data_IF_220679642574
#
_entry.id   IF_220679642574
#
_cell.length_a   1.000
_cell.length_b   1.000
_cell.length_c   1.000
_cell.angle_alpha   90.00
_cell.angle_beta   90.00
_cell.angle_gamma   90.00
#
_symmetry.space_group_name_H-M   'P 1'
#
loop_
_entity.id
_entity.type
_entity.pdbx_description
1 polymer ?
#
# COMPACT_ATOMS: atom_id res chain seq x y z
N UNK A 1 35.03 34.83 -9.40
CA UNK A 1 35.30 33.40 -8.80
C UNK A 1 36.58 32.96 -9.48
N UNK A 2 37.62 33.97 -9.99
CA UNK A 2 38.58 33.82 -10.94
C UNK A 2 39.76 33.90 -10.44
N UNK A 3 39.89 34.23 -9.65
CA UNK A 3 41.17 35.26 -8.60
C UNK A 3 41.27 34.15 -7.73
N UNK A 4 40.62 33.17 -7.18
CA UNK A 4 41.49 32.03 -6.31
C UNK A 4 42.19 30.99 -7.12
N UNK A 5 42.06 30.31 -8.06
CA UNK A 5 42.71 29.78 -8.56
C UNK A 5 44.41 30.18 -9.31
N UNK A 6 44.12 31.69 -9.58
CA UNK A 6 45.39 31.80 -9.90
C UNK A 6 46.34 31.95 -8.84
N UNK A 7 46.64 32.36 -7.41
CA UNK A 7 47.08 32.08 -6.08
C UNK A 7 47.42 30.63 -5.74
N UNK A 8 46.22 29.99 -6.27
CA UNK A 8 46.75 28.67 -5.79
C UNK A 8 47.95 27.58 -6.54
N UNK A 9 47.87 28.03 -7.36
CA UNK A 9 48.95 27.26 -8.30
C UNK A 9 50.41 27.66 -8.32
N UNK A 10 50.99 28.87 -7.67
CA UNK A 10 51.97 29.31 -6.89
C UNK A 10 52.46 29.25 -5.85
N UNK A 11 50.96 28.80 -4.98
CA UNK A 11 51.03 29.21 -3.26
C UNK A 11 51.66 27.42 -3.28
N UNK A 12 50.64 26.29 -4.22
CA UNK A 12 51.34 24.76 -4.12
C UNK A 12 52.86 24.87 -4.45
N UNK A 13 52.97 25.26 -5.47
CA UNK A 13 54.85 25.00 -5.66
C UNK A 13 55.58 25.55 -5.00
N UNK A 14 55.18 27.01 -4.13
CA UNK A 14 55.95 27.81 -3.01
C UNK A 14 55.58 26.57 -2.05
N UNK A 15 54.90 26.02 -1.41
CA UNK A 15 54.35 24.97 -0.31
C UNK A 15 55.14 23.65 -0.46
N UNK A 16 55.05 23.33 -1.80
CA UNK A 16 56.06 22.07 -1.91
C UNK A 16 57.70 22.40 -1.87
N UNK A 17 57.72 23.02 -2.99
CA UNK A 17 59.46 23.71 -2.64
C UNK A 17 59.82 24.07 -1.11
N UNK A 18 58.98 24.60 -0.35
CA UNK A 18 59.47 24.93 0.84
C UNK A 18 58.63 24.01 2.13
N UNK A 19 58.21 22.80 1.81
CA UNK A 19 58.28 21.27 2.52
C UNK A 19 59.36 20.95 1.86
N UNK A 20 59.75 20.87 1.06
CA UNK A 20 60.84 20.17 0.27
C UNK A 20 62.17 20.65 1.08
N UNK A 21 62.41 21.94 0.89
CA UNK A 21 63.60 22.66 1.18
C UNK A 21 63.62 22.56 2.42
N UNK A 22 62.84 22.58 3.40
CA UNK A 22 62.28 22.26 5.39
C UNK A 22 63.01 21.03 5.55
N UNK A 23 62.68 19.45 4.37
CA UNK A 23 62.69 18.53 4.57
C UNK A 23 64.23 18.38 4.58
N UNK A 24 64.91 19.22 3.70
CA UNK A 24 66.22 19.51 3.34
C UNK A 24 67.46 20.29 4.11
N UNK A 25 66.77 21.15 4.68
CA UNK A 25 67.38 21.99 5.76
C UNK A 25 67.54 21.61 6.85
N UNK A 26 66.18 20.78 7.39
CA UNK A 26 65.92 20.36 8.81
C UNK A 26 67.23 18.67 8.44
N UNK A 27 68.40 19.30 8.36
CA UNK A 27 69.32 17.51 8.65
C UNK A 27 69.05 17.20 9.87
N UNK A 28 68.00 16.00 10.24
CA UNK A 28 67.97 15.08 10.90
C UNK A 28 69.19 14.34 9.85
N UNK A 29 70.34 14.31 10.20
CA UNK A 29 71.33 13.03 9.87
C UNK A 29 70.61 11.46 10.10
N UNK A 30 69.94 11.10 9.21
CA UNK A 30 69.87 9.83 9.39
C UNK A 30 71.21 8.87 9.64
N UNK A 31 71.77 8.38 10.63
CA UNK A 31 72.59 7.70 9.87
C UNK A 31 72.94 6.63 8.92
N UNK A 32 73.20 6.50 8.13
CA UNK A 32 73.52 5.69 6.81
C UNK A 32 73.61 4.24 7.39
N UNK A 33 72.77 3.19 7.74
CA UNK A 33 72.91 1.63 8.14
C UNK A 33 72.21 1.57 9.58
N UNK A 34 71.37 2.54 10.14
CA UNK A 34 70.62 1.93 11.19
C UNK A 34 69.54 1.25 10.98
N UNK A 35 68.96 0.29 11.24
CA UNK A 35 67.76 -0.46 11.31
C UNK A 35 66.45 0.23 12.02
N UNK A 36 65.76 1.25 11.22
CA UNK A 36 64.47 1.55 11.50
C UNK A 36 63.64 0.53 12.67
N UNK A 37 63.41 0.83 13.62
CA UNK A 37 62.72 0.29 15.00
C UNK A 37 61.23 -0.51 13.96
N UNK A 38 61.21 -1.80 14.49
CA UNK A 38 60.63 -3.06 13.73
C UNK A 38 58.91 -2.03 14.06
N UNK A 39 58.68 -1.80 15.34
CA UNK A 39 58.06 -0.92 15.32
C UNK A 39 57.35 0.12 14.45
N UNK A 40 57.85 0.85 13.81
CA UNK A 40 57.37 1.93 13.06
C UNK A 40 57.18 1.56 11.70
N UNK A 41 57.46 0.34 11.50
CA UNK A 41 57.42 -0.22 10.19
C UNK A 41 56.26 -0.96 10.26
N UNK A 42 55.92 -1.60 11.06
CA UNK A 42 54.73 -2.39 10.96
C UNK A 42 53.71 -1.30 11.71
N UNK A 43 53.86 -0.47 12.35
CA UNK A 43 52.78 0.43 12.68
C UNK A 43 52.01 1.30 11.70
N UNK A 44 53.08 1.94 11.29
CA UNK A 44 52.33 2.72 10.07
C UNK A 44 52.04 1.75 9.21
N UNK A 45 52.59 1.19 8.65
CA UNK A 45 51.78 0.24 7.59
C UNK A 45 50.78 -0.27 7.55
N UNK A 46 50.52 -1.05 9.19
CA UNK A 46 49.30 -1.77 9.84
C UNK A 46 48.26 -1.03 10.32
N UNK A 47 48.92 0.74 9.93
CA UNK A 47 47.60 1.70 10.38
C UNK A 47 46.65 1.78 9.07
N UNK A 48 47.92 1.96 7.91
CA UNK A 48 47.36 2.44 6.96
C UNK A 48 46.39 0.75 6.51
N UNK A 49 46.46 -0.12 6.66
CA UNK A 49 45.68 -1.32 6.03
C UNK A 49 44.76 -1.71 7.02
N UNK A 50 44.68 -1.38 8.34
CA UNK A 50 43.42 -0.97 9.17
C UNK A 50 42.44 0.33 8.28
N UNK A 51 43.07 0.95 8.72
CA UNK A 51 41.55 2.19 7.33
C UNK A 51 41.64 1.55 6.49
N UNK A 52 41.81 0.89 5.47
CA UNK A 52 41.40 0.36 4.35
C UNK A 52 40.41 -0.62 4.55
N UNK A 53 40.76 -1.37 5.40
CA UNK A 53 39.92 -2.57 5.63
C UNK A 53 38.68 -1.74 6.42
N UNK A 54 38.74 -0.88 6.97
CA UNK A 54 37.63 -0.29 8.07
C UNK A 54 36.49 0.65 6.76
N UNK A 55 37.41 1.40 5.55
CA UNK A 55 36.64 1.67 4.92
C UNK A 55 36.15 1.32 3.87
N UNK A 56 36.41 -0.41 3.94
CA UNK A 56 35.48 -1.11 2.76
C UNK A 56 34.47 -1.84 3.71
N UNK A 57 34.59 -2.31 5.16
CA UNK A 57 34.18 -3.06 5.47
C UNK A 57 32.77 -2.41 6.42
N UNK A 58 33.22 -0.67 7.26
CA UNK A 58 32.63 -0.11 7.79
C UNK A 58 31.10 0.21 7.24
N UNK A 59 31.28 0.85 5.88
CA UNK A 59 29.55 0.74 5.18
C UNK A 59 29.02 -0.24 4.57
N UNK A 60 29.58 -1.61 3.95
CA UNK A 60 28.95 -2.74 4.29
C UNK A 60 28.15 -3.18 5.45
N UNK A 61 28.94 -2.70 6.63
CA UNK A 61 28.76 -3.44 8.29
C UNK A 61 27.10 -2.35 8.49
N UNK A 62 27.19 -1.22 8.29
CA UNK A 62 26.63 -0.23 8.30
C UNK A 62 25.26 -0.47 7.61
N UNK A 63 25.44 -0.72 5.88
CA UNK A 63 24.01 -1.03 5.54
C UNK A 63 23.11 -2.29 5.78
N UNK A 64 24.08 -3.48 6.78
CA UNK A 64 23.62 -4.21 7.10
C UNK A 64 22.96 -4.25 8.57
N UNK A 65 23.26 -3.18 9.25
CA UNK A 65 22.82 -2.79 10.45
C UNK A 65 21.33 -1.85 10.04
N UNK A 66 21.44 -0.59 9.74
CA UNK A 66 19.71 -0.47 8.65
C UNK A 66 19.11 -1.15 8.14
N UNK A 67 19.58 -2.24 7.50
CA UNK A 67 18.84 -3.06 7.01
C UNK A 67 17.95 -3.93 8.10
N UNK A 68 18.47 -4.30 9.25
CA UNK A 68 18.36 -5.05 10.05
C UNK A 68 17.39 -4.24 11.52
N UNK A 69 17.08 -3.18 11.07
CA UNK A 69 15.74 -2.75 11.70
C UNK A 69 14.53 -3.43 11.80
N UNK A 70 14.23 -4.23 12.62
CA UNK A 70 13.03 -5.51 12.22
C UNK A 70 12.07 -4.57 12.12
N UNK A 71 11.11 -4.51 10.71
CA UNK A 71 10.21 -3.91 10.94
C UNK A 71 8.62 -4.51 12.30
N UNK A 72 8.08 -3.12 12.40
CA UNK A 72 6.86 -3.77 13.45
C UNK A 72 5.83 -3.91 12.56
N UNK A 73 5.11 -4.90 12.34
CA UNK A 73 3.81 -5.44 12.05
C UNK A 73 2.57 -4.57 12.43
N UNK A 74 1.72 -3.74 11.60
CA UNK A 74 0.50 -3.16 12.02
C UNK A 74 -0.24 -3.38 11.54
N UNK A 75 -0.98 -4.11 11.99
CA UNK A 75 -2.38 -4.91 11.54
C UNK A 75 -3.17 -3.73 11.59
N UNK A 76 -4.30 -3.40 10.78
CA UNK A 76 -4.84 -2.39 11.12
C UNK A 76 -6.71 -2.73 12.09
N UNK A 77 -6.94 -1.93 12.55
CA UNK A 77 -7.69 -1.84 13.54
C UNK A 77 -9.22 -1.75 13.71
N UNK A 78 -9.14 -1.17 12.68
CA UNK A 78 -10.91 -0.90 11.34
C UNK A 78 -10.39 -0.86 10.04
N UNK A 79 -11.52 -1.44 9.26
CA UNK A 79 -11.52 -1.91 7.96
C UNK A 79 -13.05 -1.09 7.54
N UNK A 80 -12.87 0.05 6.90
CA UNK A 80 -14.57 0.90 6.50
C UNK A 80 -14.12 0.21 4.94
N UNK A 81 -15.19 -0.06 4.25
CA UNK A 81 -15.27 -0.11 3.04
C UNK A 81 -16.97 0.68 2.76
N UNK A 82 -16.70 1.27 1.65
CA UNK A 82 -18.05 2.26 0.95
C UNK A 82 -17.93 1.75 -0.44
N UNK A 83 -19.66 1.93 -1.21
CA UNK A 83 -19.61 1.92 -2.25
C UNK A 83 -20.29 3.27 -2.28
N UNK A 84 -20.28 3.98 -3.56
CA UNK A 84 -20.79 4.97 -4.21
C UNK A 84 -21.33 5.49 -5.42
N UNK A 85 -22.57 5.80 -5.32
CA UNK A 85 -22.36 6.18 -6.68
C UNK A 85 -22.65 7.43 -7.45
N UNK A 86 -21.90 7.85 -8.03
CA UNK A 86 -21.71 9.33 -8.55
C UNK A 86 -21.55 10.34 -7.32
N UNK A 87 -22.19 11.49 -7.45
CA UNK A 87 -22.07 12.36 -6.00
C UNK A 87 -23.04 12.19 -5.32
N UNK A 88 -23.52 10.98 -5.27
CA UNK A 88 -24.91 10.88 -4.26
C UNK A 88 -24.43 9.81 -3.24
N UNK A 89 -25.50 9.98 -2.11
CA UNK A 89 -25.22 9.46 -0.69
C UNK A 89 -24.63 7.70 -0.58
N UNK A 90 -23.93 7.27 -0.04
CA UNK A 90 -23.61 5.75 -0.33
C UNK A 90 -24.62 4.68 -0.29
N UNK A 91 -24.27 4.08 -1.47
CA UNK A 91 -24.88 2.55 -1.23
C UNK A 91 -25.02 1.91 0.23
N UNK A 92 -23.57 1.45 0.31
CA UNK A 92 -23.30 0.40 1.00
C UNK A 92 -22.11 1.57 1.95
N UNK A 93 -22.01 1.12 3.26
CA UNK A 93 -20.92 1.29 3.83
C UNK A 93 -20.96 0.53 5.50
N UNK A 94 -19.76 -0.50 5.60
CA UNK A 94 -19.36 -1.35 6.41
C UNK A 94 -18.29 -1.23 7.06
N UNK A 95 -18.16 -1.13 8.33
CA UNK A 95 -16.97 -1.35 9.04
C UNK A 95 -16.86 -2.20 9.48
N UNK A 96 -15.77 -2.90 9.64
CA UNK A 96 -14.90 -4.35 10.54
C UNK A 96 -14.19 -3.78 11.64
N UNK A 97 -14.21 -3.97 12.87
CA UNK A 97 -13.79 -4.10 13.84
C UNK A 97 -12.42 -5.39 13.92
N UNK A 98 -11.11 -5.13 15.02
CA UNK A 98 -10.19 -6.09 15.03
C UNK A 98 -10.82 -7.67 15.05
N UNK A 99 -11.97 -7.64 15.76
CA UNK A 99 -12.10 -9.32 15.87
C UNK A 99 -13.04 -10.13 14.12
N UNK A 100 -13.26 -8.91 13.94
CA UNK A 100 -13.54 -9.53 12.28
C UNK A 100 -12.24 -9.61 11.42
N UNK A 101 -11.03 -8.88 11.47
CA UNK A 101 -10.32 -9.09 10.95
C UNK A 101 -9.08 -10.02 11.55
N UNK A 102 -8.83 -11.26 10.65
CA UNK A 102 -8.01 -12.53 11.01
C UNK A 102 -6.80 -12.61 10.48
N UNK A 103 -5.61 -12.61 11.09
CA UNK A 103 -4.32 -12.83 10.94
C UNK A 103 -3.91 -14.06 10.26
N UNK A 104 -3.49 -14.41 8.92
CA UNK A 104 -2.80 -15.41 7.85
C UNK A 104 -2.45 -16.20 9.34
N UNK A 105 -2.79 -17.54 8.88
CA UNK A 105 -1.89 -18.22 9.67
C UNK A 105 -1.18 -19.37 8.77
N UNK A 106 -0.19 -19.96 9.19
CA UNK A 106 0.93 -20.39 7.73
C UNK A 106 0.11 -21.26 6.87
N UNK A 107 -1.08 -22.26 7.43
CA UNK A 107 -1.50 -22.74 6.21
C UNK A 107 -2.27 -22.06 5.29
N UNK A 108 -2.82 -21.08 5.70
CA UNK A 108 -3.51 -20.07 5.11
C UNK A 108 -2.94 -19.09 3.73
N UNK A 109 -1.10 -19.08 4.36
CA UNK A 109 -0.58 -18.38 3.46
C UNK A 109 0.00 -19.72 2.31
N UNK A 110 0.16 -20.66 2.97
CA UNK A 110 0.56 -21.52 1.88
C UNK A 110 -0.76 -21.97 0.97
N UNK A 111 -1.73 -21.99 1.17
CA UNK A 111 -2.72 -22.02 0.39
C UNK A 111 -2.86 -20.76 -0.56
N UNK A 112 -2.57 -19.73 -0.47
CA UNK A 112 -2.57 -18.70 -1.07
C UNK A 112 -1.37 -18.36 -2.27
N UNK A 113 -0.35 -19.33 -1.57
CA UNK A 113 0.93 -19.22 -2.60
C UNK A 113 0.88 -20.18 -3.68
N UNK A 114 0.03 -21.39 -3.12
CA UNK A 114 -0.48 -22.32 -3.80
C UNK A 114 -1.23 -22.10 -5.37
N UNK A 115 -2.44 -21.12 -4.57
CA UNK A 115 -3.64 -20.33 -5.94
C UNK A 115 -2.91 -19.87 -6.56
N UNK A 116 -1.79 -19.06 -6.51
CA UNK A 116 -1.22 -18.23 -7.28
C UNK A 116 0.04 -18.56 -7.95
N UNK A 117 0.79 -19.81 -7.32
CA UNK A 117 1.96 -20.74 -7.87
C UNK A 117 2.46 -20.25 -9.21
N UNK A 118 1.30 -20.21 -10.32
CA UNK A 118 1.54 -20.50 -11.81
C UNK A 118 1.93 -18.81 -12.69
N UNK A 119 1.64 -17.72 -11.46
CA UNK A 119 1.66 -16.62 -11.50
C UNK A 119 2.80 -16.11 -10.86
N UNK A 120 3.87 -15.51 -12.04
CA UNK A 120 5.07 -15.44 -11.40
C UNK A 120 5.28 -14.24 -11.07
N UNK A 121 4.35 -13.16 -11.59
CA UNK A 121 4.13 -11.57 -10.76
C UNK A 121 3.53 -11.49 -9.47
N UNK A 122 2.22 -12.59 -9.57
CA UNK A 122 2.33 -12.74 -8.08
C UNK A 122 2.95 -12.99 -7.09
N UNK A 123 3.32 -14.01 -7.08
CA UNK A 123 4.40 -14.58 -6.48
C UNK A 123 5.62 -13.95 -5.96
N UNK A 124 6.33 -13.04 -7.26
CA UNK A 124 7.45 -12.38 -6.92
C UNK A 124 6.53 -11.04 -5.67
N UNK A 125 5.35 -10.46 -5.73
CA UNK A 125 5.10 -9.89 -4.34
C UNK A 125 4.57 -10.34 -3.06
N UNK A 126 4.01 -11.77 -3.49
CA UNK A 126 3.12 -12.54 -1.94
C UNK A 126 4.77 -12.58 -1.29
N UNK A 127 5.64 -13.14 -1.90
CA UNK A 127 7.03 -13.43 -1.37
C UNK A 127 7.97 -12.29 -0.43
N UNK A 128 7.33 -11.04 -0.82
CA UNK A 128 7.94 -9.83 0.05
C UNK A 128 7.05 -10.07 1.47
N UNK A 129 5.98 -10.44 2.13
CA UNK A 129 5.28 -10.63 2.63
C UNK A 129 5.39 -12.01 3.39
N UNK A 130 5.46 -11.63 4.74
CA UNK A 130 5.47 -12.67 5.63
C UNK A 130 3.75 -13.40 6.10
N UNK A 131 3.69 -14.52 6.44
CA UNK A 131 2.32 -14.69 6.85
C UNK A 131 1.65 -13.63 7.64
N UNK A 132 2.44 -13.67 9.04
CA UNK A 132 2.49 -12.53 9.57
C UNK A 132 1.95 -11.18 9.46
N UNK A 133 2.21 -11.05 8.17
CA UNK A 133 2.21 -9.46 7.23
C UNK A 133 0.61 -8.82 6.72
N UNK A 134 0.09 -10.62 6.82
CA UNK A 134 -1.30 -10.36 5.94
C UNK A 134 -2.29 -11.16 7.06
N UNK A 135 -3.47 -10.08 6.86
CA UNK A 135 -4.97 -10.01 7.24
C UNK A 135 -5.55 -10.65 6.33
N UNK A 136 -7.14 -11.38 7.22
CA UNK A 136 -8.22 -11.22 5.82
C UNK A 136 -9.37 -10.62 6.85
N UNK A 137 -10.11 -9.45 6.57
CA UNK A 137 -10.87 -8.82 6.92
C UNK A 137 -12.22 -9.11 6.30
N UNK A 138 -13.49 -9.92 7.54
CA UNK A 138 -14.52 -10.44 6.85
C UNK A 138 -15.58 -9.52 7.00
N UNK A 139 -15.99 -9.32 5.74
CA UNK A 139 -16.44 -7.65 5.77
C UNK A 139 -18.57 -8.47 5.34
N UNK A 140 -19.19 -7.94 6.07
CA UNK A 140 -20.40 -7.95 6.47
C UNK A 140 -20.79 -7.51 5.21
N UNK A 141 -21.95 -8.60 4.33
CA UNK A 141 -22.33 -8.02 3.15
C UNK A 141 -23.78 -6.86 2.95
N UNK A 142 -24.11 -6.92 4.04
CA UNK A 142 -25.09 -6.05 4.75
C UNK A 142 -24.85 -4.47 5.09
N UNK A 143 -25.09 -3.59 4.62
CA UNK A 143 -24.63 -2.20 5.13
C UNK A 143 -25.01 -1.85 6.35
N UNK A 144 -23.83 -1.54 7.05
CA UNK A 144 -24.27 -1.24 8.50
C UNK A 144 -25.08 -0.06 8.92
N UNK A 145 -25.47 0.69 7.31
CA UNK A 145 -26.06 2.05 7.79
C UNK A 145 -27.37 1.92 6.71
N UNK A 146 -28.76 2.41 7.23
CA UNK A 146 -29.55 2.78 6.80
C UNK A 146 -29.50 3.74 5.72
N UNK A 147 -30.19 3.51 4.55
CA UNK A 147 -29.65 4.14 3.09
C UNK A 147 -30.29 5.72 3.16
N UNK A 148 -29.91 6.84 3.64
CA UNK A 148 -30.33 8.23 3.62
C UNK A 148 -30.84 9.40 2.52
N UNK A 149 -30.77 8.50 1.46
CA UNK A 149 -30.96 9.63 0.24
C UNK A 149 -32.37 10.16 0.33
N UNK A 150 -32.25 11.33 0.04
CA UNK A 150 -33.46 12.49 0.30
C UNK A 150 -34.31 11.75 -1.12
N UNK A 151 -35.56 12.16 -1.07
CA UNK A 151 -36.26 11.73 -1.93
C UNK A 151 -36.02 12.20 -3.31
N UNK A 152 -36.39 13.68 -3.58
CA UNK A 152 -36.00 14.05 -5.15
C UNK A 152 -34.66 14.06 -5.11
N UNK A 153 -33.22 13.38 -4.38
CA UNK A 153 -32.15 12.94 -4.49
C UNK A 153 -32.25 11.88 -5.19
N UNK A 154 -33.32 10.98 -5.04
CA UNK A 154 -33.48 9.49 -5.14
C UNK A 154 -34.27 9.70 -7.09
N UNK A 155 -34.76 10.47 -7.09
CA UNK A 155 -35.68 10.28 -8.11
C UNK A 155 -34.44 10.99 -9.70
N UNK A 156 -33.61 12.00 -9.44
CA UNK A 156 -32.73 12.52 -9.91
C UNK A 156 -31.97 11.64 -9.92
N UNK A 157 -31.22 10.88 -9.36
CA UNK A 157 -30.42 9.43 -9.05
C UNK A 157 -30.89 8.39 -10.56
N UNK A 158 -32.48 8.16 -10.61
CA UNK A 158 -33.51 7.44 -11.10
C UNK A 158 -33.33 7.99 -12.26
N UNK A 159 -32.93 8.89 -12.48
CA UNK A 159 -33.29 9.96 -14.01
C UNK A 159 -31.85 9.90 -15.02
N UNK A 160 -30.55 10.54 -14.27
CA UNK A 160 -29.32 9.92 -14.45
C UNK A 160 -28.92 8.55 -15.15
N UNK A 161 -29.47 7.48 -14.01
CA UNK A 161 -29.55 6.15 -14.78
C UNK A 161 -29.89 5.79 -15.87
N UNK A 162 -31.42 6.32 -15.98
CA UNK A 162 -32.16 5.93 -17.48
C UNK A 162 -31.53 6.81 -18.47
N UNK A 163 -31.00 8.44 -18.28
CA UNK A 163 -31.70 9.21 -19.52
C UNK A 163 -30.16 9.90 -19.71
N UNK A 164 -29.20 9.95 -18.94
CA UNK A 164 -28.11 10.48 -19.03
C UNK A 164 -27.34 10.24 -19.99
N UNK A 165 -26.76 10.81 -20.70
CA UNK A 165 -25.53 10.64 -21.99
C UNK A 165 -24.24 10.48 -21.60
N UNK A 166 -23.88 10.73 -20.11
CA UNK A 166 -22.61 10.92 -19.36
C UNK A 166 -22.70 9.54 -18.90
N UNK A 167 -21.51 9.46 -18.18
CA UNK A 167 -20.70 8.27 -17.91
C UNK A 167 -20.96 8.21 -16.60
N UNK A 168 -21.71 7.28 -15.64
CA UNK A 168 -22.34 7.08 -14.06
C UNK A 168 -21.15 6.53 -13.30
N UNK A 169 -20.19 7.39 -12.61
CA UNK A 169 -19.14 6.34 -11.72
C UNK A 169 -19.23 5.72 -10.62
N UNK A 170 -19.22 4.42 -10.70
CA UNK A 170 -19.70 3.32 -9.57
C UNK A 170 -18.06 3.75 -8.87
N UNK A 171 -18.08 4.05 -7.56
CA UNK A 171 -16.82 3.99 -7.24
C UNK A 171 -17.15 3.31 -5.48
N UNK A 172 -15.85 1.71 -5.63
CA UNK A 172 -15.54 1.41 -4.40
C UNK A 172 -14.61 1.83 -3.70
N UNK A 173 -14.46 2.62 -2.39
CA UNK A 173 -13.79 2.99 -1.48
C UNK A 173 -13.30 2.34 -0.17
N UNK A 174 -12.30 2.11 0.36
CA UNK A 174 -11.80 1.21 1.57
C UNK A 174 -10.53 2.00 1.87
N UNK A 175 -10.45 2.41 3.16
CA UNK A 175 -10.09 3.22 4.29
C UNK A 175 -9.50 1.86 5.47
N UNK A 176 -8.36 2.06 6.25
CA UNK A 176 -7.76 1.12 6.85
C UNK A 176 -7.21 2.24 7.78
N UNK A 177 -7.66 1.90 8.98
CA UNK A 177 -7.20 2.57 10.02
C UNK A 177 -6.35 1.76 11.31
N UNK A 178 -4.78 2.41 11.92
CA UNK A 178 -4.09 1.42 12.38
C UNK A 178 -3.61 1.98 13.27
N UNK A 179 -3.10 1.35 14.43
CA UNK A 179 -2.69 2.01 15.54
C UNK A 179 -1.01 2.93 16.03
N UNK A 180 -1.17 4.17 16.28
CA UNK A 180 0.02 4.40 16.05
C UNK A 180 0.96 3.87 17.45
N UNK A 181 0.66 3.55 18.32
CA UNK A 181 0.92 2.89 19.28
C UNK A 181 2.14 1.73 19.32
N UNK A 182 2.51 1.27 17.84
CA UNK A 182 2.80 0.51 17.54
C UNK A 182 3.86 0.39 16.43
N UNK A 183 4.21 1.93 16.07
CA UNK A 183 4.85 2.68 15.08
C UNK A 183 3.67 2.90 13.70
N UNK A 184 4.56 3.71 12.80
CA UNK A 184 4.06 4.32 11.90
C UNK A 184 3.90 5.50 12.26
N UNK A 185 3.71 6.73 11.13
CA UNK A 185 2.95 7.77 11.01
C UNK A 185 2.39 8.37 10.85
N UNK A 186 1.31 6.98 10.03
CA UNK A 186 -0.46 7.17 9.12
C UNK A 186 -0.99 6.36 9.71
N UNK A 187 -2.42 7.11 10.68
CA UNK A 187 -3.26 6.23 10.96
C UNK A 187 -4.37 5.95 9.82
N UNK A 188 -4.43 7.02 9.13
CA UNK A 188 -5.46 6.33 7.63
C UNK A 188 -4.71 6.32 6.36
N UNK A 189 -5.23 5.24 6.27
CA UNK A 189 -4.66 4.63 4.56
C UNK A 189 -6.14 4.40 3.37
N UNK A 190 -6.41 5.01 2.80
CA UNK A 190 -7.15 4.75 1.86
C UNK A 190 -7.06 4.91 0.17
N UNK A 191 -7.51 3.93 -0.49
CA UNK A 191 -7.90 3.59 -1.79
C UNK A 191 -9.13 3.38 -2.30
N UNK A 192 -9.13 3.55 -3.76
CA UNK A 192 -10.33 3.92 -4.02
C UNK A 192 -10.27 2.93 -5.84
N UNK A 193 -11.56 2.11 -5.99
CA UNK A 193 -11.62 1.51 -7.37
C UNK A 193 -12.57 2.42 -7.68
N UNK A 194 -13.10 2.60 -9.32
CA UNK A 194 -13.64 3.54 -9.71
C UNK A 194 -14.06 2.73 -11.52
N UNK A 195 -15.53 2.41 -11.44
CA UNK A 195 -15.94 1.77 -12.63
C UNK A 195 -16.84 2.66 -13.10
N UNK A 196 -16.81 3.12 -14.40
CA UNK A 196 -17.81 4.23 -15.16
C UNK A 196 -18.52 3.01 -16.01
N UNK A 197 -19.96 3.51 -15.63
CA UNK A 197 -21.10 2.90 -16.52
C UNK A 197 -21.59 3.56 -17.39
N UNK A 198 -21.29 3.23 -18.61
CA UNK A 198 -21.55 3.70 -19.75
C UNK A 198 -23.41 3.71 -19.78
N UNK A 199 -23.54 4.79 -20.59
CA UNK A 199 -24.91 5.05 -20.85
C UNK A 199 -25.97 4.04 -22.00
N UNK A 200 -27.02 3.36 -21.30
CA UNK A 200 -27.36 2.01 -21.90
C UNK A 200 -26.55 0.86 -21.71
N UNK A 201 -26.39 1.22 -20.17
CA UNK A 201 -25.74 -0.27 -20.06
C UNK A 201 -26.55 -0.85 -19.39
N UNK A 202 -26.83 -2.62 -19.60
CA UNK A 202 -27.65 -3.04 -18.70
C UNK A 202 -27.64 -2.88 -17.03
N UNK A 203 -26.36 -2.75 -16.39
CA UNK A 203 -26.00 -1.94 -14.70
C UNK A 203 -26.97 -0.99 -14.57
N UNK A 204 -26.75 0.12 -15.39
CA UNK A 204 -27.60 0.97 -15.23
C UNK A 204 -29.44 0.92 -15.05
N UNK A 205 -29.45 0.47 -16.06
CA UNK A 205 -31.11 -0.13 -16.05
C UNK A 205 -31.70 -1.04 -14.88
N UNK A 206 -30.49 -1.93 -14.48
CA UNK A 206 -31.21 -2.77 -13.85
C UNK A 206 -30.68 -2.16 -12.59
N UNK A 207 -30.01 -1.08 -11.90
CA UNK A 207 -30.00 -0.49 -10.68
C UNK A 207 -31.39 0.56 -10.40
N UNK A 208 -32.00 1.38 -11.76
CA UNK A 208 -32.71 1.99 -11.65
C UNK A 208 -34.05 1.11 -11.44
N UNK A 209 -34.35 0.25 -11.74
CA UNK A 209 -34.87 -1.04 -11.96
C UNK A 209 -35.46 -1.77 -10.25
N UNK A 210 -34.54 -1.36 -9.10
CA UNK A 210 -34.28 -2.07 -8.12
C UNK A 210 -34.31 -0.61 -7.32
N UNK A 211 -34.63 0.74 -7.88
CA UNK A 211 -34.72 1.97 -6.83
C UNK A 211 -35.94 2.13 -7.10
N UNK A 212 -36.62 1.97 -8.51
CA UNK A 212 -37.92 2.53 -9.04
C UNK A 212 -39.05 1.00 -8.04
N UNK A 213 -38.51 -0.09 -7.27
CA UNK A 213 -39.09 -1.25 -6.75
C UNK A 213 -40.01 -2.39 -7.99
N UNK A 214 -39.51 -1.81 -9.13
CA UNK A 214 -39.85 -3.22 -10.06
C UNK A 214 -39.15 -4.51 -10.42
N UNK A 215 -38.26 -4.36 -9.66
CA UNK A 215 -37.51 -5.50 -9.58
C UNK A 215 -36.96 -5.64 -8.20
N UNK A 216 -36.79 -7.26 -7.95
CA UNK A 216 -36.50 -7.73 -6.49
C UNK A 216 -35.43 -8.81 -6.84
N UNK A 217 -34.54 -8.59 -7.98
CA UNK A 217 -33.66 -9.27 -8.56
C UNK A 217 -32.30 -8.54 -7.77
N UNK A 218 -30.93 -8.63 -7.97
CA UNK A 218 -29.92 -8.08 -7.45
C UNK A 218 -29.73 -7.47 -8.81
N UNK A 219 -28.92 -6.32 -9.34
CA UNK A 219 -28.29 -6.07 -10.26
C UNK A 219 -26.73 -6.46 -10.04
N UNK A 220 -25.91 -6.65 -11.16
CA UNK A 220 -25.03 -7.30 -11.30
C UNK A 220 -24.11 -6.19 -11.35
N UNK A 221 -23.34 -5.62 -10.69
CA UNK A 221 -21.99 -4.69 -11.56
C UNK A 221 -20.81 -5.66 -11.41
N UNK A 222 -20.62 -5.54 -13.19
CA UNK A 222 -18.86 -6.38 -13.35
C UNK A 222 -17.85 -5.21 -12.65
N UNK A 223 -16.70 -5.80 -12.66
CA UNK A 223 -15.32 -5.23 -12.79
C UNK A 223 -15.04 -4.77 -11.12
N UNK A 224 -15.16 -5.63 -9.70
CA UNK A 224 -14.70 -5.05 -8.49
C UNK A 224 -12.98 -5.77 -8.51
N UNK A 225 -12.19 -5.14 -7.88
CA UNK A 225 -10.75 -5.96 -8.04
C UNK A 225 -10.28 -7.22 -7.80
N UNK A 226 -10.00 -8.21 -8.23
CA UNK A 226 -9.46 -9.20 -7.91
C UNK A 226 -7.77 -9.18 -7.10
N UNK A 227 -7.10 -9.98 -7.00
CA UNK A 227 -5.73 -10.11 -6.38
C UNK A 227 -5.11 -10.10 -7.66
N UNK A 228 -4.06 -9.05 -8.27
CA UNK A 228 -3.05 -9.16 -8.91
C UNK A 228 -1.70 -7.71 -8.63
N UNK A 229 -0.81 -8.48 -8.43
CA UNK A 229 -0.10 -7.53 -8.07
C UNK A 229 1.36 -7.14 -9.06
N UNK A 230 0.57 -6.18 -9.53
CA UNK A 230 1.62 -5.64 -11.09
C UNK A 230 1.54 -3.92 -10.67
N UNK A 231 2.84 -3.91 -10.27
CA UNK A 231 3.38 -3.09 -10.14
C UNK A 231 3.27 -1.67 -11.58
N UNK A 232 2.70 -1.84 -12.73
CA UNK A 232 2.20 -0.82 -13.98
C UNK A 232 0.79 -1.92 -14.22
N UNK A 233 0.02 -0.79 -14.24
CA UNK A 233 -1.97 -1.28 -14.54
C UNK A 233 -2.23 -0.44 -16.11
N UNK A 234 -1.85 -1.31 -16.72
CA UNK A 234 -2.23 -1.32 -18.30
C UNK A 234 -3.81 -1.70 -18.38
N UNK A 235 -4.59 -0.86 -18.78
CA UNK A 235 -6.30 -0.64 -18.73
C UNK A 235 -6.56 -1.93 -19.39
N UNK A 236 -6.02 -3.31 -19.68
CA UNK A 236 -6.30 -4.31 -20.55
C UNK A 236 -6.42 -5.87 -20.04
N UNK A 237 -6.39 -6.25 -18.71
CA UNK A 237 -6.39 -7.03 -18.05
C UNK A 237 -7.83 -7.89 -16.93
N UNK A 238 -8.83 -7.27 -17.78
CA UNK A 238 -10.32 -8.26 -17.66
C UNK A 238 -10.20 -9.20 -16.42
N UNK A 239 -9.41 -9.90 -16.70
CA UNK A 239 -9.13 -11.50 -16.26
C UNK A 239 -9.21 -11.71 -14.58
N UNK A 240 -8.65 -10.33 -14.14
CA UNK A 240 -8.40 -10.24 -12.49
C UNK A 240 -9.76 -9.50 -11.79
N UNK A 241 -11.04 -9.41 -12.02
CA UNK A 241 -11.79 -8.75 -11.43
C UNK A 241 -13.27 -9.95 -10.96
N UNK A 242 -13.51 -9.19 -9.64
CA UNK A 242 -14.76 -10.08 -8.99
C UNK A 242 -16.25 -9.44 -9.67
N UNK A 243 -17.10 -9.90 -9.89
CA UNK A 243 -17.90 -9.32 -10.20
C UNK A 243 -19.05 -9.60 -8.70
N UNK A 244 -19.60 -8.04 -8.52
CA UNK A 244 -20.55 -7.96 -7.30
C UNK A 244 -21.68 -7.40 -7.80
N UNK A 245 -22.70 -8.36 -6.64
CA UNK A 245 -23.81 -8.19 -6.96
C UNK A 245 -24.85 -7.37 -5.63
N UNK A 246 -25.40 -5.99 -6.01
CA UNK A 246 -26.42 -5.09 -5.19
C UNK A 246 -27.55 -5.30 -5.35
N UNK A 247 -27.77 -5.28 -4.03
CA UNK A 247 -29.85 -5.75 -3.68
C UNK A 247 -30.22 -4.55 -3.21
N UNK A 248 -31.44 -4.14 -2.96
CA UNK A 248 -31.83 -3.39 -1.94
C UNK A 248 -33.02 -4.21 -1.51
N UNK A 249 -32.56 -3.94 -0.01
CA UNK A 249 -33.44 -4.41 0.92
C UNK A 249 -34.47 -3.40 1.53
N UNK A 250 -35.85 -3.56 1.76
CA UNK A 250 -36.36 -2.74 2.26
C UNK A 250 -37.00 -3.02 3.75
N UNK A 251 -37.49 -2.80 4.55
CA UNK A 251 -38.53 -3.33 5.83
C UNK A 251 -39.62 -2.36 5.83
N UNK A 252 -40.75 -3.11 5.96
CA UNK A 252 -41.70 -2.44 5.73
C UNK A 252 -42.87 -2.71 7.28
N UNK A 253 -41.87 -2.95 8.23
CA UNK A 253 -42.78 -3.94 9.55
C UNK A 253 -43.20 -2.89 9.93
N UNK A 254 -43.18 -1.44 10.16
CA UNK A 254 -43.48 -0.26 10.73
C UNK A 254 -44.20 0.54 10.19
N UNK A 255 -46.15 0.18 10.16
CA UNK A 255 -46.58 0.94 9.59
C UNK A 255 -47.10 2.41 9.58
N UNK A 256 -45.83 3.04 11.26
CA UNK A 256 -45.92 4.22 11.10
C UNK A 256 -44.70 4.96 11.37
N UNK A 257 -43.39 4.13 11.05
CA UNK A 257 -42.67 4.98 10.94
C UNK A 257 -41.60 4.50 9.09
N UNK A 258 -41.58 5.60 8.31
CA UNK A 258 -41.32 5.29 6.91
C UNK A 258 -40.50 3.93 6.40
N UNK A 259 -40.51 3.40 5.25
CA UNK A 259 -39.80 2.31 5.03
C UNK A 259 -38.41 2.62 5.17
N UNK A 260 -37.89 1.68 5.88
CA UNK A 260 -36.32 1.65 6.09
C UNK A 260 -35.77 1.14 4.72
N UNK A 261 -34.57 1.54 4.00
CA UNK A 261 -34.07 1.18 2.81
C UNK A 261 -32.99 0.70 3.12
N UNK A 262 -32.21 -0.21 2.98
CA UNK A 262 -30.83 -0.67 3.27
C UNK A 262 -29.87 -1.18 1.70
N UNK A 263 -28.70 -1.40 1.57
CA UNK A 263 -28.04 -2.29 0.41
C UNK A 263 -27.54 -3.47 1.25
N UNK A 264 -27.63 -4.45 0.45
CA UNK A 264 -26.61 -5.68 0.35
C UNK A 264 -25.34 -5.98 -0.61
N UNK A 265 -24.24 -6.49 -0.64
CA UNK A 265 -23.77 -6.44 -1.72
C UNK A 265 -23.17 -8.04 -1.30
N UNK A 266 -23.12 -8.70 -2.52
CA UNK A 266 -22.63 -10.03 -2.05
C UNK A 266 -21.40 -10.41 -3.70
N UNK A 267 -20.51 -11.23 -3.97
CA UNK A 267 -19.90 -11.86 -5.00
C UNK A 267 -20.73 -12.31 -5.51
N UNK A 268 -20.46 -12.17 -6.76
CA UNK A 268 -21.48 -13.20 -7.76
C UNK A 268 -21.43 -14.16 -7.93
N UNK A 269 -22.11 -15.17 -7.84
CA UNK A 269 -22.10 -16.99 -7.99
C UNK A 269 -21.16 -16.98 -6.47
N UNK A 270 -21.52 -16.74 -5.67
CA UNK A 270 -20.69 -17.23 -4.48
C UNK A 270 -21.83 -18.37 -3.80
N UNK A 271 -21.24 -19.35 -3.26
CA UNK A 271 -22.16 -20.41 -2.36
C UNK A 271 -22.89 -20.00 -1.32
N UNK A 272 -24.12 -20.28 -1.12
CA UNK A 272 -25.47 -19.94 -0.03
C UNK A 272 -24.88 -19.63 1.28
N UNK A 273 -24.00 -20.68 1.53
CA UNK A 273 -23.40 -20.38 3.01
C UNK A 273 -22.44 -19.16 3.43
N UNK A 274 -21.68 -18.48 2.52
CA UNK A 274 -20.58 -17.72 2.37
C UNK A 274 -21.04 -16.76 1.51
N UNK A 275 -21.91 -16.07 1.19
CA UNK A 275 -22.65 -15.25 -0.05
C UNK A 275 -23.00 -13.73 1.17
N UNK A 276 -22.76 -14.04 2.62
CA UNK A 276 -23.33 -12.68 3.37
C UNK A 276 -21.71 -11.94 3.71
N UNK A 277 -20.77 -12.57 3.38
CA UNK A 277 -19.57 -12.40 4.31
C UNK A 277 -18.81 -12.04 2.87
N UNK A 278 -17.77 -10.68 2.94
CA UNK A 278 -16.72 -10.48 1.48
C UNK A 278 -15.58 -10.46 2.40
N UNK A 279 -14.51 -11.24 1.98
CA UNK A 279 -13.05 -11.83 2.91
C UNK A 279 -12.26 -10.45 1.63
N UNK A 280 -11.67 -9.53 2.76
CA UNK A 280 -10.47 -8.56 2.13
C UNK A 280 -9.53 -9.21 2.85
N UNK A 281 -8.37 -9.17 1.56
CA UNK A 281 -6.75 -9.53 1.79
C UNK A 281 -6.23 -8.34 1.77
N UNK A 282 -5.58 -8.34 2.91
CA UNK A 282 -4.74 -7.21 3.32
C UNK A 282 -3.38 -7.20 3.52
N UNK A 283 -2.42 -6.76 2.72
CA UNK A 283 -0.73 -6.73 3.15
C UNK A 283 -0.46 -6.17 3.38
N UNK A 284 0.35 -5.62 4.50
CA UNK A 284 0.22 -4.81 5.83
C UNK A 284 2.15 -4.92 5.54
N UNK A 285 2.43 -3.29 4.92
CA UNK A 285 4.26 -3.20 4.95
C UNK A 285 4.58 -3.03 6.48
N UNK A 286 5.74 -3.49 7.02
CA UNK A 286 6.35 -3.60 8.26
C UNK A 286 6.93 -1.79 7.88
N UNK A 287 6.42 -1.05 9.26
CA UNK A 287 7.28 0.08 9.49
C UNK A 287 9.02 0.21 10.27
N UNK A 288 10.09 0.53 9.32
CA UNK A 288 11.61 0.63 9.64
C UNK A 288 11.46 1.50 10.68
N UNK A 289 10.94 2.16 10.97
CA UNK A 289 11.09 3.26 12.10
C UNK A 289 11.47 4.89 11.59
N UNK A 290 12.01 5.77 12.41
CA UNK A 290 12.23 7.05 11.93
C UNK A 290 14.03 6.54 11.17
N UNK A 291 14.35 5.93 9.89
CA UNK A 291 14.98 6.34 9.74
C UNK A 291 15.09 7.31 8.59
N UNK A 292 14.68 8.22 8.59
CA UNK A 292 14.77 9.52 7.62
C UNK A 292 16.04 9.63 6.99
N UNK A 293 15.48 8.58 5.44
CA UNK A 293 16.11 9.30 4.50
C UNK A 293 15.33 10.81 3.65
N UNK A 294 15.44 11.54 3.82
CA UNK A 294 14.66 12.88 3.32
C UNK A 294 14.32 12.24 1.70
N UNK A 295 13.18 11.14 1.65
CA UNK A 295 12.47 12.00 0.59
C UNK A 295 10.24 11.32 0.75
N UNK A 296 10.04 11.80 -0.17
CA UNK A 296 8.57 11.57 -0.25
C UNK A 296 8.24 10.10 -0.16
N UNK A 297 8.59 9.56 0.69
CA UNK A 297 7.88 7.74 0.88
C UNK A 297 6.36 8.43 0.71
N UNK A 298 6.04 8.00 0.07
CA UNK A 298 4.81 7.49 -0.44
C UNK A 298 4.13 6.02 0.08
N UNK A 299 3.41 5.96 1.41
CA UNK A 299 3.06 4.71 2.04
C UNK A 299 2.04 4.31 0.80
N UNK A 300 2.45 2.94 0.27
CA UNK A 300 1.42 2.06 -0.61
C UNK A 300 0.77 1.06 -0.30
N UNK A 301 -0.52 1.83 0.39
CA UNK A 301 -1.48 0.49 1.32
C UNK A 301 -1.75 -0.68 -0.09
N UNK A 302 -1.97 -1.84 -0.38
CA UNK A 302 -2.25 -2.29 -1.40
C UNK A 302 -3.13 -4.13 -0.50
N UNK A 303 -4.30 -3.38 -0.99
CA UNK A 303 -6.01 -4.67 -0.22
C UNK A 303 -6.18 -5.02 -1.54
N UNK A 304 -6.70 -6.44 -1.56
CA UNK A 304 -7.06 -7.01 -2.72
C UNK A 304 -8.65 -7.84 -2.17
N UNK A 305 -9.89 -7.96 -2.71
CA UNK A 305 -10.98 -8.77 -2.18
C UNK A 305 -10.37 -10.14 -2.84
N UNK A 306 -10.74 -11.18 -2.07
CA UNK A 306 -10.02 -12.60 -2.37
C UNK A 306 -11.65 -13.60 -2.52
N UNK A 307 -12.13 -14.44 -2.86
CA UNK A 307 -12.46 -15.48 -2.92
C UNK A 307 -12.25 -16.90 -2.98
#
# INVERSE_FOLDING_TARGET
MSYTAVFICPFDIFSCCFIYLLLFLQKYPQPKGQKKKKIVKYGMGGLIIFFLICIIWFPLLFISLVRSVVGVVNHPIDVTVTVKLGGYEPLFTMSVQQQSIKPFVQSDYENLTRTFGDNAVAMQFITLYSYEDVVTAMIEGSSGSVWRISPPSRQELIKELLDSPVDLTLRLAWTFQRDLGKGGTVEHTFDKHSIDLEPGSPVRSELASLLVGNRTKPARASHVPKLHPSPKRSREDESGYLNITLSLMSDKSLRNSGTQEWWDIAIADCEPASCGVLPMVIFNDKDHGAVRVRGPGHWKVRSWILQ
#
